data_IF_295209824039
#
_entry.id   IF_295209824039
#
_cell.length_a   1.000
_cell.length_b   1.000
_cell.length_c   1.000
_cell.angle_alpha   90.00
_cell.angle_beta   90.00
_cell.angle_gamma   90.00
#
_symmetry.space_group_name_H-M   'P 1'
#
loop_
_entity.id
_entity.type
_entity.pdbx_description
1 polymer ?
#
# COMPACT_ATOMS: atom_id res chain seq x y z
N UNK A 1 -3.22 11.31 21.51
CA UNK A 1 -2.33 9.94 20.54
C UNK A 1 -3.37 8.80 20.22
N UNK A 2 -3.78 8.64 19.16
CA UNK A 2 -4.41 7.88 18.42
C UNK A 2 -4.00 6.78 17.37
N UNK A 3 -3.54 5.89 17.41
CA UNK A 3 -3.43 4.84 16.64
C UNK A 3 -3.38 5.13 15.68
N UNK A 4 -2.59 4.86 14.63
CA UNK A 4 -2.73 4.44 12.97
C UNK A 4 -2.99 3.03 12.68
N UNK A 5 -3.87 3.19 12.02
CA UNK A 5 -4.19 1.45 12.08
C UNK A 5 -4.07 0.93 11.12
N UNK A 6 -3.35 -0.12 10.51
CA UNK A 6 -3.27 -0.98 9.42
C UNK A 6 -3.81 -2.26 9.77
N UNK A 7 -5.25 -2.36 8.33
CA UNK A 7 -5.66 -3.70 8.04
C UNK A 7 -5.59 -4.36 7.06
N UNK A 8 -4.52 -5.59 7.24
CA UNK A 8 -4.30 -6.50 6.32
C UNK A 8 -5.79 -7.07 5.69
N UNK A 9 -6.82 -6.54 4.99
CA UNK A 9 -7.95 -7.09 4.45
C UNK A 9 -7.55 -7.81 3.37
N UNK A 10 -8.16 -9.57 3.17
CA UNK A 10 -8.95 -9.86 2.21
C UNK A 10 -10.35 -9.66 2.24
N UNK A 11 -10.44 -9.00 0.66
CA UNK A 11 -11.88 -8.87 0.39
C UNK A 11 -12.65 -10.43 0.46
N UNK A 12 -13.27 -9.64 0.94
CA UNK A 12 -14.67 -11.17 1.33
C UNK A 12 -15.70 -10.42 0.76
N UNK A 13 -16.05 -10.29 -0.42
CA UNK A 13 -17.09 -9.37 -0.95
C UNK A 13 -18.53 -10.59 -1.29
N UNK A 14 -19.67 -10.33 -0.04
CA UNK A 14 -21.16 -11.42 -0.03
C UNK A 14 -21.99 -10.30 -0.93
N UNK A 15 -21.22 -9.95 -2.04
CA UNK A 15 -22.21 -9.46 -3.30
C UNK A 15 -21.93 -10.07 -4.27
N UNK A 16 -22.84 -10.98 -4.89
CA UNK A 16 -21.94 -10.70 -6.67
C UNK A 16 -22.62 -9.52 -7.01
N UNK A 17 -22.01 -9.01 -7.29
CA UNK A 17 -21.89 -8.08 -8.52
C UNK A 17 -21.86 -8.73 -9.79
N UNK A 18 -22.79 -8.52 -10.82
CA UNK A 18 -22.84 -9.31 -11.95
C UNK A 18 -21.84 -9.01 -12.63
N UNK A 19 -20.99 -10.38 -13.36
CA UNK A 19 -19.71 -9.60 -14.17
C UNK A 19 -19.69 -8.70 -15.10
N UNK A 20 -19.20 -7.36 -14.12
CA UNK A 20 -19.19 -6.70 -15.47
C UNK A 20 -18.19 -7.04 -16.34
N UNK A 21 -18.51 -7.87 -17.26
CA UNK A 21 -17.72 -7.98 -18.72
C UNK A 21 -17.81 -6.45 -19.35
N UNK A 22 -17.02 -5.67 -18.88
CA UNK A 22 -16.29 -4.08 -19.51
C UNK A 22 -16.02 -5.14 -20.84
N UNK A 23 -16.31 -4.45 -21.68
CA UNK A 23 -15.57 -4.95 -22.97
C UNK A 23 -14.13 -4.97 -22.84
N UNK A 24 -13.14 -6.08 -23.06
CA UNK A 24 -12.17 -5.55 -23.60
C UNK A 24 -11.50 -4.53 -23.85
N UNK A 25 -10.50 -3.66 -22.69
CA UNK A 25 -9.81 -2.44 -23.38
C UNK A 25 -9.62 -2.85 -25.08
N UNK A 26 -9.77 -1.73 -25.67
CA UNK A 26 -9.57 -1.99 -27.17
C UNK A 26 -7.83 -1.77 -27.33
N UNK A 27 -7.23 -2.83 -28.00
CA UNK A 27 -5.97 -3.34 -27.93
C UNK A 27 -4.78 -2.22 -28.47
N UNK A 28 -4.08 -1.80 -27.58
CA UNK A 28 -3.03 -0.02 -28.21
C UNK A 28 -2.78 -0.22 -29.36
N UNK A 29 -2.79 0.46 -30.24
CA UNK A 29 -3.01 0.78 -31.52
C UNK A 29 -3.32 0.63 -32.82
N UNK A 30 -4.92 -0.76 -32.26
CA UNK A 30 -5.89 -1.07 -32.86
C UNK A 30 -7.25 0.22 -33.13
N UNK A 31 -7.88 0.23 -34.33
CA UNK A 31 -8.38 1.46 -35.05
C UNK A 31 -9.71 1.62 -33.95
N UNK A 32 -10.01 0.72 -33.03
CA UNK A 32 -10.68 1.14 -31.68
C UNK A 32 -9.96 1.62 -30.47
N UNK A 33 -8.56 1.72 -30.11
CA UNK A 33 -7.89 2.23 -29.49
C UNK A 33 -7.92 3.50 -29.99
N UNK A 34 -7.36 3.82 -31.41
CA UNK A 34 -7.18 4.90 -31.45
C UNK A 34 -8.34 6.20 -31.38
N UNK A 35 -9.74 5.50 -31.46
CA UNK A 35 -10.97 6.40 -31.36
C UNK A 35 -11.09 7.11 -29.88
N UNK A 36 -10.17 5.83 -28.69
CA UNK A 36 -10.47 6.59 -27.16
C UNK A 36 -9.55 6.93 -26.59
N UNK A 37 -8.56 7.15 -27.79
CA UNK A 37 -6.86 7.99 -27.33
C UNK A 37 -7.37 9.34 -26.87
N UNK A 38 -6.60 9.55 -25.70
CA UNK A 38 -6.45 11.02 -25.78
C UNK A 38 -5.28 11.82 -26.52
N UNK A 39 -5.61 12.18 -27.16
CA UNK A 39 -4.87 13.03 -28.08
C UNK A 39 -4.46 14.78 -27.64
N UNK A 40 -5.16 15.56 -26.59
CA UNK A 40 -5.01 16.99 -26.58
C UNK A 40 -5.07 16.92 -24.89
N UNK A 41 -4.76 17.63 -24.05
CA UNK A 41 -4.74 18.13 -23.03
C UNK A 41 -6.07 18.06 -23.31
N UNK A 42 -7.04 17.99 -21.85
CA UNK A 42 -8.34 18.71 -21.74
C UNK A 42 -8.24 19.93 -21.55
N UNK A 43 -9.64 20.85 -21.79
CA UNK A 43 -10.05 21.66 -21.40
C UNK A 43 -9.86 22.70 -20.09
N UNK A 44 -10.67 21.42 -19.16
CA UNK A 44 -10.42 21.83 -17.59
C UNK A 44 -9.20 22.85 -17.42
N UNK A 45 -8.91 23.39 -16.02
CA UNK A 45 -8.17 23.89 -15.32
C UNK A 45 -7.56 23.30 -14.84
N UNK A 46 -6.09 23.38 -14.93
CA UNK A 46 -4.82 22.37 -14.11
C UNK A 46 -5.49 22.40 -12.98
N UNK A 47 -5.13 20.95 -12.09
CA UNK A 47 -5.01 20.79 -10.78
C UNK A 47 -4.28 21.51 -9.78
N UNK A 48 -4.53 22.34 -8.94
CA UNK A 48 -4.08 23.50 -7.79
C UNK A 48 -3.16 22.62 -7.35
N UNK A 49 -1.56 22.76 -7.17
CA UNK A 49 -1.20 22.79 -6.09
C UNK A 49 -1.55 23.04 -4.73
N UNK A 50 -1.86 21.77 -4.03
CA UNK A 50 -2.42 22.41 -2.45
C UNK A 50 -1.36 22.38 -1.26
N UNK A 51 -0.22 21.66 -1.73
CA UNK A 51 0.53 21.19 -0.54
C UNK A 51 2.27 20.73 -1.13
N UNK A 52 3.21 21.31 -1.12
CA UNK A 52 4.71 20.42 -1.59
C UNK A 52 5.57 20.43 -0.29
N UNK A 53 5.62 18.74 -0.02
CA UNK A 53 7.16 19.16 0.94
C UNK A 53 7.34 17.90 0.51
N UNK A 54 9.01 18.01 1.32
CA UNK A 54 9.82 16.88 1.24
C UNK A 54 9.61 14.89 1.65
N UNK A 55 9.41 14.34 0.57
CA UNK A 55 8.70 12.83 1.09
C UNK A 55 9.64 11.82 1.68
N UNK A 56 9.70 11.14 1.72
CA UNK A 56 10.89 9.96 1.62
C UNK A 56 11.36 9.59 0.94
N UNK A 57 12.85 9.95 0.85
CA UNK A 57 14.03 9.62 0.02
C UNK A 57 15.43 9.82 0.58
N UNK A 58 16.25 10.57 -0.50
CA UNK A 58 17.53 10.83 0.14
C UNK A 58 17.50 12.55 1.18
N UNK A 59 18.01 12.48 2.07
CA UNK A 59 18.01 13.90 3.36
C UNK A 59 16.76 13.27 4.56
N UNK A 60 15.76 12.01 4.16
CA UNK A 60 14.51 12.15 5.00
C UNK A 60 15.73 12.00 6.27
N UNK A 61 14.62 12.99 7.29
CA UNK A 61 15.13 12.45 8.65
C UNK A 61 13.80 12.52 9.53
N UNK A 62 13.54 11.15 10.22
CA UNK A 62 12.38 11.32 10.49
C UNK A 62 12.17 10.19 12.03
N UNK A 63 11.13 10.64 12.86
CA UNK A 63 11.37 9.76 14.19
C UNK A 63 12.37 8.56 14.62
N UNK A 64 12.02 7.66 13.51
CA UNK A 64 12.82 6.24 13.21
C UNK A 64 14.06 6.38 12.44
N UNK A 65 14.72 7.19 12.50
CA UNK A 65 15.64 7.36 11.56
C UNK A 65 16.01 7.56 10.05
N UNK A 66 17.38 7.88 9.43
CA UNK A 66 17.17 8.42 7.77
C UNK A 66 16.71 7.46 6.96
N UNK A 67 16.44 7.89 5.76
CA UNK A 67 16.64 7.30 4.45
C UNK A 67 17.50 7.87 3.67
N UNK A 68 17.97 6.99 3.11
CA UNK A 68 19.14 6.91 1.87
C UNK A 68 18.76 7.44 0.80
N UNK A 69 17.32 6.71 0.33
CA UNK A 69 16.91 6.16 -0.87
C UNK A 69 17.39 4.75 -1.32
N UNK A 70 16.97 4.57 -2.74
CA UNK A 70 17.43 3.72 -3.65
C UNK A 70 17.02 4.16 -5.06
N UNK A 71 17.88 3.67 -5.78
CA UNK A 71 17.66 4.09 -7.90
C UNK A 71 17.60 2.71 -8.33
N UNK A 72 16.13 2.92 -9.15
CA UNK A 72 15.35 3.50 -9.07
C UNK A 72 14.59 3.08 -8.01
N UNK A 73 13.68 4.30 -7.95
CA UNK A 73 12.69 4.56 -6.38
C UNK A 73 11.49 4.12 -7.31
N UNK A 74 11.32 2.79 -6.20
CA UNK A 74 9.82 2.57 -6.08
C UNK A 74 8.67 3.37 -5.11
N UNK A 75 8.04 3.90 -5.84
CA UNK A 75 7.12 4.92 -4.91
C UNK A 75 5.31 4.28 -5.04
N UNK A 76 5.18 4.27 -4.14
CA UNK A 76 3.46 3.82 -3.68
C UNK A 76 3.29 5.11 -2.75
N UNK A 77 2.00 5.86 -2.87
CA UNK A 77 1.22 6.88 -1.88
C UNK A 77 0.14 6.52 -1.92
N UNK A 78 -0.64 6.51 -0.80
CA UNK A 78 -2.07 7.09 -0.70
C UNK A 78 -2.41 8.05 -0.04
N UNK A 79 -3.57 9.09 0.31
CA UNK A 79 -3.72 9.96 1.01
C UNK A 79 -5.28 9.48 1.66
N UNK A 80 -5.46 9.59 2.90
CA UNK A 80 -6.06 9.60 3.98
C UNK A 80 -6.67 10.78 4.08
N UNK A 81 -7.99 11.12 4.96
CA UNK A 81 -8.62 11.97 5.76
C UNK A 81 -7.28 12.93 6.53
N UNK A 82 -6.29 12.46 6.95
CA UNK A 82 -5.78 13.38 8.09
C UNK A 82 -4.27 12.98 7.80
N UNK A 83 -4.06 11.79 6.84
CA UNK A 83 -2.42 11.23 7.07
C UNK A 83 -2.07 10.86 5.65
N UNK A 84 -0.89 11.07 5.22
CA UNK A 84 -0.24 10.74 3.54
C UNK A 84 0.70 9.61 4.26
N UNK A 85 0.49 8.48 3.31
CA UNK A 85 1.40 7.38 3.79
C UNK A 85 2.09 6.94 2.41
N UNK A 86 3.47 6.71 2.56
CA UNK A 86 4.12 6.81 1.54
C UNK A 86 5.06 6.04 1.65
N UNK A 87 5.06 4.70 0.43
CA UNK A 87 6.21 3.77 0.75
C UNK A 87 6.98 4.27 -0.50
N UNK A 88 8.50 3.93 0.25
CA UNK A 88 9.78 3.97 -1.12
C UNK A 88 10.32 2.74 -0.97
N UNK A 89 10.46 1.98 -2.19
CA UNK A 89 11.32 0.58 -2.32
C UNK A 89 10.72 -0.49 -0.91
N UNK A 90 11.44 -0.03 0.29
CA UNK A 90 11.44 -1.42 1.38
C UNK A 90 11.53 -0.17 2.80
N UNK A 91 10.92 1.19 2.16
CA UNK A 91 10.75 1.50 3.42
C UNK A 91 8.94 2.52 3.43
N UNK A 92 8.68 2.58 4.35
CA UNK A 92 7.70 3.64 4.69
C UNK A 92 7.79 5.06 5.66
N UNK A 93 7.16 5.86 5.53
CA UNK A 93 6.71 6.80 6.25
C UNK A 93 5.06 7.49 6.06
N UNK A 94 4.70 8.05 7.43
CA UNK A 94 3.65 8.79 7.87
C UNK A 94 3.81 9.95 8.00
N UNK A 95 3.13 10.91 7.27
CA UNK A 95 2.76 12.51 7.38
C UNK A 95 1.27 13.12 7.47
N UNK A 96 1.71 14.04 8.42
CA UNK A 96 0.79 15.25 8.30
C UNK A 96 0.03 15.40 6.99
N UNK A 97 -1.28 15.58 6.62
CA UNK A 97 -2.32 16.08 6.04
C UNK A 97 -3.14 17.20 6.73
N UNK A 98 -3.31 17.95 6.21
CA UNK A 98 -4.02 19.41 6.69
C UNK A 98 -5.44 18.99 6.49
N UNK A 99 -6.48 19.26 7.31
CA UNK A 99 -7.44 18.28 7.34
C UNK A 99 -8.25 18.75 9.35
N UNK A 100 -9.09 17.49 9.38
CA UNK A 100 -10.09 17.75 10.62
C UNK A 100 -8.77 17.71 11.65
N UNK A 101 -7.79 17.08 11.56
CA UNK A 101 -6.90 16.25 12.97
C UNK A 101 -5.29 17.42 12.86
N UNK A 102 -4.86 17.84 11.94
CA UNK A 102 -3.93 18.32 11.60
C UNK A 102 -3.97 19.81 10.80
N UNK A 103 -3.30 20.67 11.35
CA UNK A 103 -3.26 22.24 10.56
C UNK A 103 -2.50 22.57 9.43
N UNK A 104 -1.43 21.14 8.99
CA UNK A 104 -0.61 21.48 8.13
C UNK A 104 -0.48 20.20 7.29
N UNK A 105 0.21 19.95 5.93
CA UNK A 105 0.70 18.77 5.66
C UNK A 105 1.88 18.57 5.01
N UNK A 106 2.69 17.81 5.45
CA UNK A 106 4.35 16.88 5.46
C UNK A 106 4.59 16.97 6.93
N UNK A 107 4.68 17.52 7.91
CA UNK A 107 5.04 17.22 8.84
C UNK A 107 5.41 15.25 9.22
N UNK A 108 6.71 15.04 9.51
CA UNK A 108 6.92 13.63 9.81
C UNK A 108 6.01 13.04 10.88
N UNK A 109 5.53 12.39 11.01
CA UNK A 109 4.80 11.62 12.33
C UNK A 109 5.47 10.26 12.58
N UNK A 110 5.96 9.73 11.04
CA UNK A 110 6.49 7.76 11.80
C UNK A 110 6.92 7.67 10.13
N UNK A 111 8.28 6.92 10.54
CA UNK A 111 9.20 6.76 9.17
C UNK A 111 10.48 6.80 9.89
N UNK A 112 11.75 6.62 9.02
CA UNK A 112 11.51 5.51 8.21
C UNK A 112 11.82 4.25 8.30
N UNK A 113 10.75 3.17 8.27
CA UNK A 113 10.48 1.78 8.75
C UNK A 113 10.48 0.86 7.63
N UNK A 114 10.64 -0.54 8.03
CA UNK A 114 11.12 -1.45 6.84
C UNK A 114 9.33 -1.73 6.92
N UNK A 115 9.26 -2.01 5.42
CA UNK A 115 7.78 -2.50 5.04
C UNK A 115 7.41 -4.00 5.58
N UNK A 116 8.03 -4.60 5.86
CA UNK A 116 7.86 -5.57 6.70
C UNK A 116 7.53 -5.97 8.11
N UNK A 117 7.74 -5.06 8.73
CA UNK A 117 7.45 -4.41 9.92
C UNK A 117 5.66 -4.26 10.35
N UNK A 118 5.13 -3.87 8.67
CA UNK A 118 3.68 -3.51 9.11
C UNK A 118 2.53 -5.19 9.28
N UNK A 119 3.95 -6.54 9.34
CA UNK A 119 3.76 -7.40 9.31
C UNK A 119 3.94 -8.33 10.52
N UNK A 120 4.93 -8.00 11.18
CA UNK A 120 5.60 -8.58 12.57
C UNK A 120 4.07 -9.16 13.57
N UNK A 121 5.01 -9.88 14.06
CA UNK A 121 4.03 -11.19 14.55
C UNK A 121 2.94 -11.96 14.03
N UNK A 122 2.76 -11.42 12.35
CA UNK A 122 2.32 -12.63 11.68
C UNK A 122 3.02 -13.49 11.43
N UNK A 123 4.51 -13.97 11.86
CA UNK A 123 5.10 -15.06 11.18
C UNK A 123 5.44 -15.32 9.75
N UNK A 124 6.32 -16.21 9.82
CA UNK A 124 6.44 -16.45 7.77
C UNK A 124 7.28 -15.44 7.42
N UNK A 125 7.14 -15.56 5.68
CA UNK A 125 7.86 -14.77 4.95
C UNK A 125 7.97 -13.59 5.53
N UNK A 126 6.28 -12.76 5.41
CA UNK A 126 6.16 -11.46 5.24
C UNK A 126 6.53 -10.53 6.69
N UNK A 127 6.57 -11.52 7.42
CA UNK A 127 7.33 -10.90 8.62
C UNK A 127 9.23 -11.13 9.17
N UNK A 128 9.50 -12.11 8.62
CA UNK A 128 10.49 -12.53 8.26
C UNK A 128 11.73 -11.55 7.19
N UNK A 129 10.83 -11.17 5.98
CA UNK A 129 11.98 -10.68 4.73
C UNK A 129 11.29 -9.30 4.58
N UNK A 130 11.89 -8.18 4.40
CA UNK A 130 11.98 -6.57 3.96
C UNK A 130 11.51 -6.88 2.24
N UNK A 131 10.83 -5.98 1.89
CA UNK A 131 10.70 -6.10 0.21
C UNK A 131 10.34 -4.39 -0.33
N UNK A 132 10.66 -4.47 -1.39
CA UNK A 132 10.62 -3.46 -2.22
C UNK A 132 9.81 -3.00 -2.80
N UNK A 133 8.28 -3.66 -3.12
CA UNK A 133 7.51 -3.64 -4.00
C UNK A 133 6.22 -3.65 -3.48
N UNK A 134 6.23 -2.89 -1.84
CA UNK A 134 5.49 -2.71 -1.41
C UNK A 134 4.47 -1.58 -1.90
N UNK A 135 2.83 -1.82 -1.78
CA UNK A 135 1.76 -1.22 -2.53
C UNK A 135 0.98 -0.52 -0.94
N UNK A 136 0.67 1.07 -1.04
CA UNK A 136 -0.21 0.94 -0.40
C UNK A 136 -1.49 2.22 -0.67
N UNK A 137 -2.42 1.90 -0.55
CA UNK A 137 -4.10 2.32 -0.65
C UNK A 137 -4.74 2.76 0.67
N UNK A 138 -5.63 3.67 0.38
CA UNK A 138 -6.17 3.97 1.11
C UNK A 138 -7.73 3.65 0.75
N UNK A 139 -8.52 2.29 1.49
CA UNK A 139 -9.94 2.27 1.54
C UNK A 139 -10.77 3.34 1.49
N UNK A 140 -11.59 4.78 1.51
CA UNK A 140 -12.04 5.11 1.31
C UNK A 140 -13.89 4.78 2.28
N UNK A 141 -14.30 3.65 1.63
CA UNK A 141 -15.47 2.89 2.18
C UNK A 141 -15.43 2.51 3.37
N UNK A 142 -14.65 1.41 3.39
CA UNK A 142 -14.06 1.37 4.86
C UNK A 142 -12.95 1.39 5.65
N UNK A 143 -12.79 3.03 5.55
CA UNK A 143 -11.88 4.42 6.74
C UNK A 143 -10.61 3.50 6.82
N UNK A 144 -10.09 2.75 5.93
CA UNK A 144 -8.39 2.02 6.48
C UNK A 144 -7.44 1.91 4.98
N UNK A 145 -6.20 1.43 5.80
CA UNK A 145 -4.74 1.43 5.23
C UNK A 145 -4.66 0.22 4.35
N UNK A 146 -4.69 0.29 3.11
CA UNK A 146 -4.42 -1.31 2.61
C UNK A 146 -2.98 -1.13 2.19
N UNK A 147 -2.32 -1.98 2.79
CA UNK A 147 -0.84 -2.05 1.98
C UNK A 147 -1.23 -3.90 1.64
N UNK A 148 -0.08 -3.72 0.11
CA UNK A 148 0.33 -4.87 0.19
C UNK A 148 1.62 -5.49 -0.99
N UNK A 149 2.22 -6.33 0.10
CA UNK A 149 3.96 -6.52 0.26
C UNK A 149 3.97 -7.66 -0.95
N UNK A 150 4.13 -7.62 -2.05
CA UNK A 150 4.38 -8.85 -2.23
C UNK A 150 5.28 -9.93 -2.49
N UNK A 151 5.71 -11.51 -2.04
CA UNK A 151 7.03 -12.18 -2.15
C UNK A 151 6.89 -12.64 -3.36
N UNK A 152 8.23 -12.65 -4.42
CA UNK A 152 8.72 -13.43 -5.40
C UNK A 152 9.31 -14.71 -4.96
N UNK A 153 9.75 -14.95 -3.93
CA UNK A 153 10.29 -16.07 -3.29
C UNK A 153 9.02 -16.90 -3.02
N UNK A 154 9.16 -18.61 -3.14
CA UNK A 154 8.14 -19.77 -2.54
C UNK A 154 8.28 -19.87 -1.34
N UNK A 155 6.88 -19.21 -0.22
CA UNK A 155 7.15 -19.40 0.99
C UNK A 155 6.88 -20.70 1.14
N UNK A 156 7.18 -21.15 2.56
CA UNK A 156 7.37 -22.43 3.38
C UNK A 156 5.05 -23.34 3.19
N UNK A 157 5.19 -24.08 2.94
CA UNK A 157 3.80 -24.41 2.59
C UNK A 157 3.38 -24.64 3.86
N UNK A 158 2.29 -23.71 4.16
CA UNK A 158 1.38 -23.98 5.28
C UNK A 158 0.00 -25.06 5.14
N UNK A 159 -0.16 -25.65 6.64
CA UNK A 159 -0.92 -26.75 6.93
C UNK A 159 -2.54 -26.49 6.23
N UNK A 160 -2.85 -25.18 6.32
CA UNK A 160 -3.94 -24.53 5.47
C UNK A 160 -4.17 -24.19 4.22
N UNK A 161 -2.95 -24.24 3.46
CA UNK A 161 -2.71 -23.62 1.97
C UNK A 161 -3.37 -24.43 1.42
N UNK A 162 -4.73 -23.89 0.34
CA UNK A 162 -5.17 -24.53 -0.75
C UNK A 162 -4.23 -25.41 -2.01
N UNK A 163 -5.07 -26.18 -2.25
CA UNK A 163 -4.56 -27.24 -3.46
C UNK A 163 -4.11 -26.01 -4.49
N UNK A 164 -3.10 -26.07 -5.12
CA UNK A 164 -2.96 -25.49 -6.60
C UNK A 164 -4.11 -25.42 -7.34
N UNK A 165 -4.82 -24.31 -8.00
CA UNK A 165 -5.53 -24.53 -8.81
C UNK A 165 -5.14 -25.09 -10.13
N UNK A 166 -5.80 -25.70 -10.68
CA UNK A 166 -5.95 -26.54 -12.39
C UNK A 166 -6.90 -25.45 -13.32
N UNK A 167 -6.03 -25.33 -14.38
CA UNK A 167 -6.36 -24.51 -15.45
C UNK A 167 -7.88 -25.44 -15.87
N UNK A 168 -9.08 -24.63 -15.45
CA UNK A 168 -10.62 -24.87 -16.12
C UNK A 168 -11.21 -25.66 -14.89
N UNK A 169 -10.57 -25.18 -13.72
CA UNK A 169 -11.37 -25.42 -12.26
C UNK A 169 -12.30 -24.07 -11.79
N UNK A 170 -12.82 -24.33 -11.06
CA UNK A 170 -13.68 -23.21 -10.19
C UNK A 170 -12.64 -22.32 -9.73
N UNK A 171 -13.29 -20.88 -9.35
CA UNK A 171 -12.36 -20.03 -9.00
C UNK A 171 -12.24 -20.31 -6.64
N UNK A 172 -11.54 -20.08 -6.48
CA UNK A 172 -10.67 -20.31 -5.17
C UNK A 172 -10.49 -19.40 -4.78
N UNK A 173 -11.18 -19.00 -3.11
CA UNK A 173 -11.38 -17.93 -2.36
C UNK A 173 -9.67 -18.28 -1.65
N UNK A 174 -9.33 -16.77 -1.89
CA UNK A 174 -7.57 -17.15 -1.13
C UNK A 174 -8.42 -16.74 0.50
N UNK A 175 -7.58 -17.77 1.03
CA UNK A 175 -7.19 -17.64 2.04
C UNK A 175 -6.20 -17.00 3.26
N UNK A 176 -6.65 -16.34 4.44
CA UNK A 176 -6.44 -15.90 5.42
C UNK A 176 -5.22 -16.61 5.75
N UNK A 177 -3.80 -15.90 5.72
CA UNK A 177 -2.56 -16.01 5.87
C UNK A 177 -1.82 -16.40 7.39
N UNK A 178 -3.41 -15.81 8.10
CA UNK A 178 -3.21 -15.95 9.58
C UNK A 178 -4.65 -15.89 10.10
N UNK A 179 -4.81 -17.31 11.12
CA UNK A 179 -6.18 -17.13 11.50
C UNK A 179 -6.80 -16.17 12.30
N UNK A 180 -8.21 -15.93 11.98
CA UNK A 180 -8.76 -15.35 12.93
C UNK A 180 -8.22 -13.48 12.49
N UNK A 181 -7.80 -13.32 10.96
CA UNK A 181 -7.70 -12.46 10.51
C UNK A 181 -9.10 -11.90 9.60
N UNK A 182 -9.42 -10.35 9.69
CA UNK A 182 -8.67 -9.21 9.88
C UNK A 182 -8.93 -9.28 11.10
N UNK A 183 -8.21 -8.85 12.22
CA UNK A 183 -8.04 -9.00 13.83
C UNK A 183 -8.32 -7.42 14.37
N UNK A 184 -8.30 -7.24 15.72
CA UNK A 184 -8.92 -6.29 16.27
C UNK A 184 -7.09 -4.86 15.85
N UNK A 185 -7.01 -3.69 15.41
CA UNK A 185 -5.68 -3.22 15.03
C UNK A 185 -4.88 -3.25 16.11
N UNK A 186 -3.93 -3.43 15.78
CA UNK A 186 -2.38 -3.21 16.23
C UNK A 186 -2.33 -2.12 15.83
N UNK A 187 -0.95 -1.57 17.33
CA UNK A 187 -0.06 -0.33 16.87
C UNK A 187 0.71 -0.91 16.04
N UNK A 188 1.13 0.12 15.02
CA UNK A 188 3.02 0.10 14.38
C UNK A 188 3.81 -0.24 15.33
N UNK A 189 4.89 -1.29 14.76
CA UNK A 189 5.48 -1.40 15.49
C UNK A 189 6.76 -0.09 15.28
N UNK A 190 7.39 0.63 16.68
CA UNK A 190 8.35 1.50 16.66
C UNK A 190 9.85 0.94 16.97
N UNK A 191 10.42 0.63 16.12
CA UNK A 191 11.61 0.04 15.69
C UNK A 191 12.87 0.83 16.71
N UNK A 192 13.46 0.78 17.53
CA UNK A 192 14.52 1.68 17.99
C UNK A 192 15.47 2.32 17.40
N UNK A 193 15.37 3.81 17.96
CA UNK A 193 16.30 4.74 17.50
C UNK A 193 17.50 3.84 16.55
N UNK A 194 17.41 4.51 15.59
CA UNK A 194 18.75 4.05 14.87
C UNK A 194 19.74 4.72 15.58
N UNK A 195 21.27 3.65 15.73
CA UNK A 195 22.40 4.22 16.65
C UNK A 195 23.25 4.38 15.42
N UNK A 196 23.70 5.88 16.16
CA UNK A 196 24.05 6.48 15.63
C UNK A 196 25.63 6.55 15.00
N UNK A 197 25.70 6.11 13.92
CA UNK A 197 27.22 5.57 12.78
C UNK A 197 28.23 6.57 13.44
#
# INVERSE_FOLDING_TARGET
MKTVIVFVLLLAASGQQPPNVGRPAAAPGSAEGAQVEQRAQGEGPAPEVVASFDGLGVGFEGPHGTSTGRNPSDNSLAVGPDHIVQVVNSKFAIFTKKGAKFDSTGRILYGAVNTNTLFSGFGGTCDARNNGDAVVRYDQLANRWLFVMPIFRRAAERPDQPAVPKPGGPALVSVPGVAGQPGRAARLITPPPAVAA
#
